data_IF_696600519117
#
_entry.id   IF_696600519117
#
_cell.length_a   1.000
_cell.length_b   1.000
_cell.length_c   1.000
_cell.angle_alpha   90.00
_cell.angle_beta   90.00
_cell.angle_gamma   90.00
#
_symmetry.space_group_name_H-M   'P 1'
#
loop_
_entity.id
_entity.type
_entity.pdbx_description
1 polymer ?
#
# COMPACT_ATOMS: atom_id res chain seq x y z
N UNK A 1 22.51 -1.12 -24.62
CA UNK A 1 21.21 -1.15 -24.37
C UNK A 1 21.24 -2.47 -23.95
N UNK A 2 20.07 -2.33 -22.68
CA UNK A 2 19.43 -3.25 -21.97
C UNK A 2 18.45 -4.01 -23.33
N UNK A 3 18.31 -5.40 -23.14
CA UNK A 3 17.80 -6.02 -24.23
C UNK A 3 16.30 -6.05 -23.68
N UNK A 4 15.44 -6.12 -24.92
CA UNK A 4 14.14 -5.82 -24.58
C UNK A 4 13.16 -6.77 -23.03
N UNK A 5 12.89 -6.44 -22.20
CA UNK A 5 11.91 -7.39 -21.77
C UNK A 5 11.21 -8.01 -22.61
N UNK A 6 11.35 -9.50 -22.57
CA UNK A 6 10.22 -10.46 -22.66
C UNK A 6 8.86 -10.20 -22.12
N UNK A 7 7.91 -10.26 -23.51
CA UNK A 7 6.37 -9.53 -23.24
C UNK A 7 5.76 -10.45 -21.72
N UNK A 8 6.26 -12.12 -21.62
CA UNK A 8 6.03 -12.45 -20.92
C UNK A 8 6.17 -12.58 -19.28
N UNK A 9 6.94 -11.75 -19.28
CA UNK A 9 7.26 -11.32 -17.67
C UNK A 9 6.74 -9.47 -17.82
N UNK A 10 5.90 -8.78 -18.63
CA UNK A 10 5.10 -7.78 -18.42
C UNK A 10 4.20 -8.49 -17.81
N UNK A 11 3.26 -9.49 -18.69
CA UNK A 11 2.12 -9.77 -18.03
C UNK A 11 2.10 -10.34 -16.71
N UNK A 12 3.41 -11.39 -16.56
CA UNK A 12 3.70 -11.75 -14.73
C UNK A 12 3.63 -10.47 -14.23
N UNK A 13 4.31 -9.04 -14.21
CA UNK A 13 3.62 -7.87 -13.59
C UNK A 13 2.41 -7.81 -13.10
N UNK A 14 1.82 -7.81 -14.42
CA UNK A 14 0.29 -7.16 -13.94
C UNK A 14 -0.65 -8.46 -13.44
N UNK A 15 -0.06 -9.88 -13.59
CA UNK A 15 -1.18 -10.87 -12.64
C UNK A 15 -0.57 -10.66 -11.43
N UNK A 16 0.69 -10.32 -10.96
CA UNK A 16 1.23 -10.35 -9.33
C UNK A 16 0.60 -9.40 -9.42
N UNK A 17 0.19 -7.85 -9.81
CA UNK A 17 -0.40 -6.96 -9.08
C UNK A 17 -1.89 -6.78 -9.04
N UNK A 18 -2.71 -7.65 -10.01
CA UNK A 18 -3.68 -8.46 -9.69
C UNK A 18 -3.93 -9.30 -8.28
N UNK A 19 -3.38 -10.80 -8.17
CA UNK A 19 -3.60 -11.34 -6.82
C UNK A 19 -2.76 -9.84 -6.06
N UNK A 20 -2.06 -9.34 -6.02
CA UNK A 20 -1.90 -8.35 -4.60
C UNK A 20 -3.19 -7.80 -4.19
N UNK A 21 -3.99 -6.97 -5.50
CA UNK A 21 -5.40 -6.33 -5.34
C UNK A 21 -6.24 -6.70 -5.01
N UNK A 22 -6.51 -8.01 -5.17
CA UNK A 22 -7.39 -9.07 -4.54
C UNK A 22 -7.25 -9.29 -3.03
N UNK A 23 -5.96 -9.73 -3.09
CA UNK A 23 -5.21 -10.00 -1.11
C UNK A 23 -5.73 -8.17 -0.52
N UNK A 24 -5.23 -7.56 -1.23
CA UNK A 24 -5.95 -6.15 -0.69
C UNK A 24 -6.94 -5.52 -0.33
N UNK A 25 -7.81 -5.84 -1.27
CA UNK A 25 -9.07 -5.92 -1.09
C UNK A 25 -10.16 -6.35 -0.28
N UNK A 26 -9.73 -7.76 -0.05
CA UNK A 26 -10.42 -8.90 1.09
C UNK A 26 -9.58 -8.43 2.22
N UNK A 27 -8.25 -8.19 2.19
CA UNK A 27 -8.19 -7.22 3.64
C UNK A 27 -8.44 -6.07 4.06
N UNK A 28 -8.91 -5.13 3.08
CA UNK A 28 -9.48 -3.91 3.61
C UNK A 28 -11.05 -4.03 3.76
N UNK A 29 -11.76 -4.86 2.69
CA UNK A 29 -13.55 -5.16 3.09
C UNK A 29 -13.88 -5.58 4.25
N UNK A 30 -13.09 -7.10 4.51
CA UNK A 30 -14.16 -7.65 5.33
C UNK A 30 -13.06 -7.48 6.36
N UNK A 31 -12.34 -6.75 6.58
CA UNK A 31 -11.54 -7.42 7.73
C UNK A 31 -11.67 -5.67 8.75
N UNK A 32 -10.82 -4.81 7.75
CA UNK A 32 -10.55 -3.05 8.28
C UNK A 32 -11.73 -2.53 8.09
N UNK A 33 -12.76 -2.36 6.92
CA UNK A 33 -13.81 -1.42 6.99
C UNK A 33 -14.98 -2.32 7.96
N UNK A 34 -15.00 -2.77 8.17
CA UNK A 34 -16.13 -3.18 10.18
C UNK A 34 -15.91 -2.75 10.80
N UNK A 35 -13.86 -2.59 11.25
CA UNK A 35 -13.65 -2.43 12.10
C UNK A 35 -13.52 -0.60 12.56
N UNK A 36 -14.18 -0.05 11.53
CA UNK A 36 -13.97 1.41 11.28
C UNK A 36 -12.98 2.31 11.97
N UNK A 37 -11.59 1.48 11.57
CA UNK A 37 -10.22 1.73 11.91
C UNK A 37 -9.79 2.88 11.44
N UNK A 38 -9.00 4.03 11.84
CA UNK A 38 -8.85 5.34 10.65
C UNK A 38 -7.72 4.63 9.55
N UNK A 39 -8.64 5.33 8.56
CA UNK A 39 -7.52 4.63 7.36
C UNK A 39 -5.91 5.01 7.18
N UNK A 40 -4.95 4.79 7.00
CA UNK A 40 -3.97 5.27 6.61
C UNK A 40 -3.54 5.93 5.36
N UNK A 41 -2.52 6.75 4.99
CA UNK A 41 -2.57 6.80 3.58
C UNK A 41 -3.37 8.31 3.35
N UNK A 42 -3.18 8.63 1.99
CA UNK A 42 -4.00 9.30 1.38
C UNK A 42 -5.54 9.64 1.70
N UNK A 43 -6.30 8.13 2.03
CA UNK A 43 -7.67 8.16 2.50
C UNK A 43 -7.70 9.48 3.60
N UNK A 44 -6.86 8.79 4.74
CA UNK A 44 -6.92 9.37 6.08
C UNK A 44 -6.46 10.96 6.32
N UNK A 45 -5.82 11.53 5.69
CA UNK A 45 -5.91 13.08 5.15
C UNK A 45 -7.26 13.58 4.45
N UNK A 46 -7.36 12.94 3.55
CA UNK A 46 -8.77 13.44 2.32
C UNK A 46 -10.02 13.43 3.66
N UNK A 47 -9.77 12.40 4.52
CA UNK A 47 -11.39 12.10 5.37
C UNK A 47 -10.77 13.05 6.74
N UNK A 48 -9.77 13.54 7.36
CA UNK A 48 -9.63 14.76 8.05
C UNK A 48 -10.00 16.01 7.53
N UNK A 49 -9.48 15.94 6.15
CA UNK A 49 -9.72 17.51 5.49
C UNK A 49 -11.20 17.33 5.13
N UNK A 50 -12.05 16.55 5.03
CA UNK A 50 -13.56 16.24 5.57
C UNK A 50 -14.37 16.91 6.43
N UNK A 51 -13.86 15.94 7.41
CA UNK A 51 -14.27 16.37 8.67
C UNK A 51 -13.97 18.01 8.64
N UNK A 52 -12.99 18.64 8.64
CA UNK A 52 -12.60 20.01 8.89
C UNK A 52 -13.31 21.35 8.24
N UNK A 53 -13.32 20.65 6.64
CA UNK A 53 -13.69 22.00 5.89
C UNK A 53 -15.29 21.32 5.42
N UNK A 54 -15.76 19.92 5.37
CA UNK A 54 -17.17 19.64 4.81
C UNK A 54 -16.84 19.29 3.45
N UNK A 55 -15.48 19.47 2.90
CA UNK A 55 -14.95 19.27 1.49
C UNK A 55 -15.43 17.78 1.22
N UNK A 56 -16.06 16.79 0.00
CA UNK A 56 -16.10 15.69 -0.09
C UNK A 56 -15.13 14.84 -0.18
N UNK A 57 -14.90 14.30 0.52
CA UNK A 57 -13.40 13.07 0.61
C UNK A 57 -12.55 13.14 -0.57
N UNK A 58 -13.06 12.50 -2.10
CA UNK A 58 -13.17 12.39 -3.02
C UNK A 58 -12.27 13.26 -3.64
N UNK A 59 -12.60 14.49 -3.76
CA UNK A 59 -11.90 16.09 -3.85
C UNK A 59 -10.43 16.18 -3.83
N UNK A 60 -10.22 16.04 -2.23
CA UNK A 60 -8.62 16.07 -2.35
C UNK A 60 -7.90 15.32 -2.33
N UNK A 61 -8.73 13.94 -2.29
CA UNK A 61 -8.19 12.46 -2.89
C UNK A 61 -7.49 12.70 -4.16
N UNK A 62 -8.33 13.03 -5.07
CA UNK A 62 -7.93 13.09 -6.46
C UNK A 62 -6.91 14.13 -6.35
N UNK A 63 -7.09 15.16 -6.23
CA UNK A 63 -6.21 16.07 -6.68
C UNK A 63 -4.84 15.77 -5.98
N UNK A 64 -4.63 15.53 -4.52
CA UNK A 64 -3.18 14.76 -3.87
C UNK A 64 -2.87 13.64 -4.92
N UNK A 65 -3.90 12.47 -4.84
CA UNK A 65 -2.81 11.35 -5.72
C UNK A 65 -2.40 11.64 -7.07
N UNK A 66 -3.20 13.05 -8.22
CA UNK A 66 -2.75 13.40 -9.13
C UNK A 66 -1.25 13.98 -9.00
N UNK A 67 -1.57 14.89 -8.46
CA UNK A 67 -0.47 15.29 -8.30
C UNK A 67 0.97 14.71 -7.54
N UNK A 68 0.71 13.48 -6.52
CA UNK A 68 1.71 12.88 -6.65
C UNK A 68 2.10 11.85 -8.43
N UNK A 69 0.91 11.38 -8.56
CA UNK A 69 1.39 10.67 -9.66
C UNK A 69 2.35 11.58 -10.98
N UNK A 70 2.02 12.51 -11.03
CA UNK A 70 2.89 13.87 -12.23
C UNK A 70 3.95 13.69 -11.09
N UNK A 71 4.13 13.73 -10.37
CA UNK A 71 5.73 14.17 -9.99
C UNK A 71 6.11 12.73 -9.57
N UNK A 72 5.34 11.21 -9.73
CA UNK A 72 6.16 10.04 -9.98
C UNK A 72 6.45 9.59 -11.23
N UNK A 73 5.57 10.14 -12.27
CA UNK A 73 5.87 10.16 -13.58
C UNK A 73 7.43 10.91 -14.34
N UNK A 74 7.72 12.11 -13.24
CA UNK A 74 9.04 12.45 -13.89
C UNK A 74 10.48 12.05 -13.11
N UNK A 75 9.75 10.97 -11.82
CA UNK A 75 11.08 10.49 -11.16
C UNK A 75 11.06 9.50 -11.45
N UNK A 76 9.78 8.56 -11.06
CA UNK A 76 10.17 7.48 -11.24
C UNK A 76 9.90 6.72 -12.67
N UNK A 77 8.98 7.41 -13.29
CA UNK A 77 8.63 7.03 -14.84
C UNK A 77 7.77 6.28 -15.62
N UNK A 78 7.74 6.50 -16.66
CA UNK A 78 6.03 6.03 -17.33
C UNK A 78 5.89 4.62 -16.82
N UNK A 79 6.62 3.55 -16.70
CA UNK A 79 6.26 2.30 -16.61
C UNK A 79 5.73 2.06 -15.04
N UNK A 80 6.84 2.71 -13.78
CA UNK A 80 5.92 2.83 -12.70
C UNK A 80 4.47 3.38 -12.48
N UNK A 81 3.81 4.29 -13.42
CA UNK A 81 2.75 4.85 -13.47
C UNK A 81 1.66 4.40 -13.74
N UNK A 82 2.12 3.86 -15.45
CA UNK A 82 0.97 2.58 -15.85
C UNK A 82 0.60 1.43 -15.11
N UNK A 83 1.73 0.64 -14.52
CA UNK A 83 1.10 -0.03 -13.43
C UNK A 83 0.30 0.72 -12.15
N UNK A 84 0.88 1.47 -11.77
CA UNK A 84 -0.20 2.04 -10.68
C UNK A 84 -0.98 2.56 -11.08
N UNK A 85 -1.47 2.94 -12.02
CA UNK A 85 -2.87 3.06 -12.87
C UNK A 85 -3.84 1.83 -12.45
N UNK A 86 -2.90 1.02 -13.15
CA UNK A 86 -3.72 -0.22 -13.56
C UNK A 86 -3.89 -0.34 -11.92
N UNK A 87 -3.10 -1.02 -10.85
CA UNK A 87 -3.27 -1.13 -9.77
C UNK A 87 -4.51 -0.65 -8.74
N UNK A 88 -4.30 0.96 -9.01
CA UNK A 88 -5.47 1.56 -9.06
C UNK A 88 -7.16 1.36 -9.47
N UNK A 89 -7.18 1.24 -10.55
CA UNK A 89 -8.26 0.56 -10.99
C UNK A 89 -8.72 -0.91 -10.97
N UNK A 90 -7.74 -1.62 -10.50
CA UNK A 90 -8.43 -3.10 -10.04
C UNK A 90 -8.95 -2.85 -8.75
N UNK A 91 -7.80 -2.58 -7.64
CA UNK A 91 -8.36 -2.54 -6.20
C UNK A 91 -9.55 -1.40 -6.65
N UNK A 92 -9.61 -0.40 -7.16
CA UNK A 92 -11.53 0.19 -7.08
C UNK A 92 -12.18 -0.76 -7.62
N UNK A 93 -12.52 -1.30 -8.46
CA UNK A 93 -13.27 -2.37 -8.70
C UNK A 93 -13.44 -3.43 -7.74
N UNK A 94 -12.22 -4.07 -7.77
CA UNK A 94 -12.19 -5.25 -6.31
C UNK A 94 -13.25 -5.07 -5.06
N UNK A 95 -12.53 -4.11 -4.81
CA UNK A 95 -13.11 -2.86 -3.43
C UNK A 95 -15.10 -2.99 -3.57
N UNK A 96 -15.12 -2.33 -4.98
CA UNK A 96 -16.41 -1.95 -4.94
C UNK A 96 -17.52 -2.98 -4.80
N UNK A 97 -16.86 -4.39 -5.89
CA UNK A 97 -17.27 -5.48 -5.89
C UNK A 97 -17.59 -6.01 -4.57
N UNK A 98 -16.75 -6.48 -3.44
CA UNK A 98 -16.38 -6.60 -2.38
C UNK A 98 -17.10 -6.09 -1.55
N UNK A 99 -17.36 -4.96 -1.65
CA UNK A 99 -18.18 -3.63 -0.28
C UNK A 99 -19.58 -4.33 -0.76
N UNK A 100 -19.93 -4.56 -2.13
CA UNK A 100 -21.70 -4.63 -2.46
C UNK A 100 -22.01 -6.52 -1.95
N UNK A 101 -20.78 -6.93 -2.19
CA UNK A 101 -21.23 -8.71 -1.75
C UNK A 101 -21.17 -9.45 -0.61
N UNK A 102 -19.43 -8.65 0.08
CA UNK A 102 -19.87 -8.81 1.47
C UNK A 102 -19.80 -7.77 2.94
N UNK A 103 -20.77 -7.25 2.38
CA UNK A 103 -21.18 -6.06 3.58
C UNK A 103 -22.12 -6.53 4.48
N UNK A 104 -22.34 -7.79 4.34
CA UNK A 104 -23.27 -8.85 5.16
C UNK A 104 -22.27 -9.92 5.99
N UNK A 105 -20.84 -10.03 5.62
CA UNK A 105 -19.64 -10.67 6.24
C UNK A 105 -19.04 -10.27 7.30
N UNK A 106 -19.57 -9.89 8.73
CA UNK A 106 -18.92 -9.48 9.70
C UNK A 106 -18.19 -10.42 10.63
N UNK A 107 -16.61 -10.97 9.98
CA UNK A 107 -15.69 -11.94 10.34
C UNK A 107 -15.15 -11.09 11.47
N UNK A 108 -15.13 -11.35 13.39
CA UNK A 108 -14.77 -10.86 14.40
C UNK A 108 -14.87 -9.65 14.43
N UNK A 109 -16.43 -9.14 14.75
CA UNK A 109 -16.74 -8.09 14.89
C UNK A 109 -16.58 -7.72 16.68
N UNK A 110 -16.44 -8.84 17.28
CA UNK A 110 -16.54 -8.84 18.50
C UNK A 110 -14.90 -8.98 18.95
N UNK A 111 -13.77 -9.00 18.16
CA UNK A 111 -12.30 -8.95 18.38
C UNK A 111 -11.56 -7.77 17.44
N UNK A 112 -12.14 -6.52 17.56
CA UNK A 112 -11.60 -5.78 16.66
C UNK A 112 -10.01 -5.98 16.24
N UNK A 113 -8.70 -5.96 17.47
CA UNK A 113 -7.67 -6.71 17.16
C UNK A 113 -7.68 -7.37 16.05
N UNK A 114 -7.95 -8.48 15.82
CA UNK A 114 -7.73 -9.28 15.52
C UNK A 114 -8.18 -9.27 13.61
N UNK A 115 -9.29 -8.58 13.72
CA UNK A 115 -9.73 -7.97 12.55
C UNK A 115 -8.29 -7.06 12.24
N UNK A 116 -7.89 -6.10 12.76
CA UNK A 116 -7.17 -5.07 12.28
C UNK A 116 -5.85 -6.11 12.07
N UNK A 117 -5.39 -6.84 12.38
CA UNK A 117 -3.85 -7.37 12.66
C UNK A 117 -3.87 -8.68 10.97
N UNK A 118 -5.41 -8.97 10.86
CA UNK A 118 -5.80 -10.12 9.97
C UNK A 118 -5.62 -9.04 8.40
N UNK A 119 -6.51 -7.74 9.08
CA UNK A 119 -6.37 -6.97 7.38
C UNK A 119 -5.45 -6.39 7.47
N UNK A 120 -4.43 -6.05 8.21
CA UNK A 120 -2.56 -5.54 8.18
C UNK A 120 -1.88 -6.22 7.30
N UNK A 121 -2.41 -7.48 7.82
CA UNK A 121 -1.42 -8.71 6.38
C UNK A 121 -1.64 -9.09 5.41
N UNK A 122 -3.05 -9.07 5.24
CA UNK A 122 -3.77 -8.80 4.17
C UNK A 122 -3.30 -8.15 2.70
N UNK A 123 -3.41 -6.80 3.37
CA UNK A 123 -3.66 -5.63 3.03
C UNK A 123 -1.91 -5.10 2.52
N UNK A 124 -0.91 -5.67 3.36
CA UNK A 124 0.42 -5.53 3.32
C UNK A 124 1.29 -6.20 1.94
N UNK A 125 0.38 -7.21 2.64
CA UNK A 125 1.00 -8.74 1.33
C UNK A 125 0.53 -8.10 -0.12
N UNK A 126 -0.51 -7.57 -0.18
CA UNK A 126 -1.13 -6.63 -1.28
C UNK A 126 -0.37 -6.01 -2.03
N UNK A 127 -0.09 -4.77 -1.28
CA UNK A 127 1.07 -3.83 -1.08
C UNK A 127 1.80 -3.78 -1.78
N UNK A 128 2.96 -4.98 -1.48
CA UNK A 128 4.20 -5.63 -1.17
C UNK A 128 4.03 -6.32 -2.40
N UNK A 129 2.77 -7.22 -2.88
CA UNK A 129 3.17 -7.50 -4.20
C UNK A 129 3.69 -6.84 -5.15
N UNK A 130 2.82 -5.53 -5.30
CA UNK A 130 2.25 -4.49 -6.09
C UNK A 130 3.94 -3.68 -6.02
N UNK A 131 4.86 -3.12 -5.27
CA UNK A 131 5.91 -2.49 -5.36
C UNK A 131 6.91 -3.77 -5.99
N UNK A 132 6.61 -5.43 -5.33
CA UNK A 132 7.67 -6.07 -5.87
C UNK A 132 8.17 -5.97 -7.34
N UNK A 133 6.69 -5.43 -8.23
CA UNK A 133 6.95 -5.80 -9.45
C UNK A 133 6.94 -4.06 -10.09
N UNK A 134 7.31 -3.16 -9.34
CA UNK A 134 7.40 -1.74 -9.38
C UNK A 134 5.99 -0.88 -9.54
N UNK A 135 5.30 -1.57 -9.15
CA UNK A 135 3.85 -0.99 -9.05
C UNK A 135 3.37 -0.06 -7.74
N UNK A 136 2.12 0.50 -7.64
CA UNK A 136 1.71 1.20 -6.31
C UNK A 136 0.31 1.06 -5.76
N UNK A 137 -0.27 1.33 -4.75
CA UNK A 137 -1.83 1.42 -4.63
C UNK A 137 -2.16 2.67 -4.95
N UNK A 138 -1.07 4.17 -4.81
CA UNK A 138 -1.75 4.86 -5.05
C UNK A 138 -1.11 5.77 -3.34
N UNK A 139 -1.33 6.76 -3.43
CA UNK A 139 -1.64 7.81 -2.24
C UNK A 139 0.26 7.70 -1.58
N UNK A 140 0.32 7.47 -0.66
CA UNK A 140 2.01 7.82 0.49
C UNK A 140 2.79 6.94 0.02
N UNK A 141 2.21 6.07 -0.38
CA UNK A 141 2.82 4.53 -1.39
C UNK A 141 3.68 5.06 -2.42
N UNK A 142 3.24 5.95 -3.21
CA UNK A 142 4.07 7.05 -4.21
C UNK A 142 5.26 7.92 -3.49
N UNK A 143 4.57 8.19 -2.56
CA UNK A 143 5.78 8.73 -1.58
C UNK A 143 7.17 7.61 -1.04
N UNK A 144 6.80 6.80 -0.78
CA UNK A 144 7.60 5.82 -0.24
C UNK A 144 8.70 5.65 -1.45
N UNK A 145 7.57 4.81 -2.80
CA UNK A 145 8.76 4.81 -4.06
C UNK A 145 9.48 5.70 -4.18
N UNK A 146 9.53 6.63 -4.31
CA UNK A 146 10.22 7.96 -4.29
C UNK A 146 11.11 8.23 -3.86
N UNK A 147 11.43 8.52 -2.42
CA UNK A 147 12.37 8.16 -1.16
C UNK A 147 12.99 7.12 -1.43
N UNK A 148 12.37 5.64 -1.62
CA UNK A 148 13.31 4.78 -1.50
C UNK A 148 14.27 4.55 -3.18
N UNK A 149 13.58 5.09 -3.80
CA UNK A 149 14.62 5.86 -4.90
C UNK A 149 15.71 6.37 -5.04
N UNK A 150 15.46 7.15 -3.95
CA UNK A 150 17.02 8.14 -3.49
C UNK A 150 17.46 7.64 -2.46
N UNK A 151 17.23 6.88 -1.85
CA UNK A 151 17.89 6.96 -0.02
C UNK A 151 17.30 5.16 -0.23
N UNK A 152 18.31 4.00 0.45
CA UNK A 152 18.06 3.29 0.78
C UNK A 152 17.32 2.87 2.10
N UNK A 153 16.33 3.62 2.07
CA UNK A 153 15.02 3.27 3.31
C UNK A 153 14.27 2.32 2.57
N UNK A 154 13.75 1.06 3.46
CA UNK A 154 12.40 0.40 3.20
C UNK A 154 11.59 0.68 3.09
N UNK A 155 10.90 0.48 2.41
CA UNK A 155 9.16 1.03 1.77
C UNK A 155 8.33 1.07 3.02
N UNK A 156 8.45 0.14 3.70
CA UNK A 156 7.43 -0.01 4.46
C UNK A 156 7.74 1.00 6.00
N UNK A 157 9.28 0.97 6.27
CA UNK A 157 9.75 2.45 6.67
C UNK A 157 9.47 3.20 6.52
N UNK A 158 9.06 3.90 5.29
CA UNK A 158 9.21 5.25 4.67
C UNK A 158 7.27 5.54 4.84
N UNK A 159 6.75 4.47 4.76
CA UNK A 159 4.98 4.54 4.62
C UNK A 159 4.77 4.66 6.45
N UNK A 160 5.44 3.96 6.94
CA UNK A 160 5.29 3.94 8.28
C UNK A 160 5.22 5.26 9.25
N UNK A 161 6.49 6.25 8.86
CA UNK A 161 6.81 7.63 8.88
C UNK A 161 5.59 8.15 8.36
N UNK A 162 5.07 8.11 7.30
CA UNK A 162 3.93 9.18 7.16
C UNK A 162 2.71 8.67 7.54
N UNK A 163 2.56 7.91 7.80
CA UNK A 163 1.08 7.54 8.65
C UNK A 163 0.66 7.32 9.95
N UNK A 164 2.33 7.30 10.46
CA UNK A 164 2.31 8.05 11.84
C UNK A 164 1.83 9.42 12.08
N UNK A 165 2.19 10.40 11.16
CA UNK A 165 1.98 11.95 11.42
C UNK A 165 0.15 11.71 11.02
N UNK A 166 0.11 11.10 10.23
CA UNK A 166 -1.54 11.18 9.24
C UNK A 166 -2.66 9.83 10.82
N UNK A 167 -1.42 9.34 11.33
CA UNK A 167 -2.91 8.43 12.20
C UNK A 167 -3.15 9.85 13.17
N UNK A 168 -1.55 10.30 14.23
CA UNK A 168 -1.74 10.73 14.72
C UNK A 168 -2.50 12.14 14.78
N UNK A 169 -2.71 12.97 13.69
CA UNK A 169 -3.67 14.24 13.19
C UNK A 169 -5.00 13.51 13.11
N UNK A 170 -5.02 12.20 12.91
CA UNK A 170 -6.75 11.75 13.12
C UNK A 170 -7.26 11.99 14.60
N UNK A 171 -6.41 12.03 15.37
CA UNK A 171 -7.22 11.93 16.66
C UNK A 171 -7.50 13.18 17.23
N UNK A 172 -7.06 14.14 16.35
CA UNK A 172 -7.79 15.77 17.12
C UNK A 172 -9.34 15.93 16.48
N UNK A 173 -9.48 14.91 15.57
CA UNK A 173 -10.70 15.20 15.17
C UNK A 173 -11.40 13.82 15.33
N UNK A 174 -11.04 12.53 15.38
CA UNK A 174 -12.17 11.18 15.88
C UNK A 174 -12.36 11.35 17.26
N UNK A 175 -11.08 11.83 18.41
CA UNK A 175 -11.38 11.92 19.71
C UNK A 175 -11.70 10.29 20.70
N UNK A 176 -10.96 9.47 19.41
CA UNK A 176 -11.59 8.05 19.77
C UNK A 176 -10.04 7.29 20.32
N UNK A 177 -9.37 7.05 21.12
CA UNK A 177 -8.28 6.17 21.47
C UNK A 177 -7.83 5.08 20.84
N UNK A 178 -9.02 4.89 20.83
CA UNK A 178 -8.63 3.05 20.51
C UNK A 178 -8.52 2.55 19.14
N UNK A 179 -9.75 3.84 18.13
CA UNK A 179 -9.86 3.82 16.85
C UNK A 179 -8.07 3.85 16.00
N UNK A 180 -7.61 4.84 16.85
CA UNK A 180 -6.08 5.44 16.78
C UNK A 180 -5.03 4.26 16.69
N UNK A 181 -4.99 3.55 18.62
CA UNK A 181 -4.28 2.41 18.59
C UNK A 181 -4.27 1.34 17.65
N UNK A 182 -5.62 0.95 17.81
CA UNK A 182 -6.05 -0.14 16.05
C UNK A 182 -5.15 0.24 14.59
N UNK A 183 -4.79 1.86 14.53
CA UNK A 183 -4.28 2.60 13.43
C UNK A 183 -3.43 2.01 13.31
N UNK A 184 -2.51 1.94 14.35
CA UNK A 184 -1.06 1.83 14.66
C UNK A 184 -0.97 0.54 14.66
N UNK A 185 -1.41 -0.29 14.79
CA UNK A 185 -1.08 -1.94 15.27
C UNK A 185 -1.55 -2.27 13.67
N UNK A 186 -2.23 -1.98 12.87
CA UNK A 186 -2.39 -2.24 11.08
C UNK A 186 -1.56 -1.62 10.63
N UNK A 187 -0.84 -0.16 11.24
CA UNK A 187 0.60 0.11 10.28
C UNK A 187 1.77 -0.42 10.79
N UNK A 188 1.80 -1.14 11.70
CA UNK A 188 3.50 -1.61 11.84
C UNK A 188 3.13 -2.75 11.29
N UNK A 189 2.22 -3.64 11.13
CA UNK A 189 1.92 -4.93 10.75
C UNK A 189 2.29 -5.02 9.21
N UNK A 190 1.14 -4.04 8.61
CA UNK A 190 1.48 -3.69 6.98
C UNK A 190 2.62 -3.28 6.76
N UNK A 191 3.66 -2.69 6.98
CA UNK A 191 4.61 -1.77 7.44
C UNK A 191 5.59 -3.07 6.92
N UNK A 192 5.45 -4.09 7.85
CA UNK A 192 6.65 -5.14 8.18
C UNK A 192 6.03 -6.31 6.81
N UNK A 193 5.11 -6.41 6.56
CA UNK A 193 4.63 -7.48 5.37
C UNK A 193 5.39 -7.05 4.11
N UNK A 194 4.82 -5.57 3.86
CA UNK A 194 5.27 -4.92 2.54
C UNK A 194 7.04 -5.01 2.36
N UNK A 195 7.34 -4.88 3.69
CA UNK A 195 9.34 -5.26 3.53
C UNK A 195 9.28 -6.52 3.74
N UNK A 196 8.89 -7.34 4.03
CA UNK A 196 9.07 -8.56 3.85
C UNK A 196 8.98 -9.19 2.30
N UNK A 197 7.57 -9.06 2.01
CA UNK A 197 7.16 -9.07 0.28
C UNK A 197 8.46 -8.48 -0.55
N UNK A 198 8.60 -7.52 -0.23
CA UNK A 198 9.64 -6.76 -1.60
C UNK A 198 10.61 -7.21 -1.36
N UNK A 199 11.73 -7.78 -0.33
CA UNK A 199 12.61 -7.81 0.11
C UNK A 199 12.66 -9.93 0.01
N UNK A 200 11.82 -10.43 -0.14
CA UNK A 200 11.83 -11.52 -0.62
C UNK A 200 12.21 -11.56 -2.30
N UNK A 201 11.80 -11.28 -2.80
CA UNK A 201 11.99 -10.79 -4.16
C UNK A 201 12.73 -9.94 -4.52
N UNK A 202 13.96 -9.48 -4.09
CA UNK A 202 14.92 -8.43 -4.31
C UNK A 202 15.76 -9.12 -3.69
N UNK A 203 16.38 -10.92 -3.30
CA UNK A 203 17.47 -11.49 -2.00
C UNK A 203 18.28 -11.72 -3.72
N UNK A 204 19.14 -11.13 -3.83
CA UNK A 204 20.57 -11.73 -4.90
C UNK A 204 21.26 -12.45 -3.81
N UNK A 205 21.76 -13.51 -4.10
CA UNK A 205 22.95 -14.56 -4.00
C UNK A 205 24.21 -14.25 -4.08
N UNK A 206 24.80 -13.73 -3.13
CA UNK A 206 26.32 -13.41 -3.69
C UNK A 206 27.08 -14.65 -3.67
N UNK A 207 27.77 -15.07 -4.45
CA UNK A 207 28.52 -16.20 -4.24
C UNK A 207 29.97 -15.62 -4.58
N UNK A 208 30.35 -15.88 -3.75
CA UNK A 208 32.14 -16.01 -3.68
C UNK A 208 32.49 -17.14 -3.94
N UNK A 209 33.78 -16.69 -4.84
CA UNK A 209 34.72 -18.07 -5.59
C UNK A 209 36.04 -17.66 -4.60
N UNK A 210 36.37 -18.54 -3.97
CA UNK A 210 37.73 -18.26 -2.88
C UNK A 210 38.56 -19.43 -4.33
N UNK A 211 39.58 -18.67 -5.51
CA UNK A 211 40.25 -19.42 -6.17
C UNK A 211 42.02 -19.26 -5.84
N UNK A 212 42.28 -20.58 -5.37
CA UNK A 212 43.65 -20.60 -5.06
C UNK A 212 45.10 -20.38 -6.43
N UNK A 213 44.05 -20.52 -7.34
CA UNK A 213 44.82 -20.48 -8.88
C UNK A 213 44.38 -19.03 -9.14
N UNK A 214 45.34 -17.97 -9.22
CA UNK A 214 44.99 -16.48 -9.95
C UNK A 214 46.04 -16.51 -11.46
N UNK A 215 45.64 -17.06 -12.43
CA UNK A 215 45.92 -16.71 -13.80
C UNK A 215 45.58 -16.34 -14.41
#
# INVERSE_FOLDING_TARGET
>A
MTPPRPLWKSVQDYVLIAIGMISYAIGWNVFLLPTNVTASGLPGISSIIYWATGCPVQIPYFIANATLLICAFKILGAKFCVKTVYAVIVVTILTSFFSSRLSDVHLLENQPLWAAFLGAVFCGCGIGLGFSVGGSTGGTDIIAAIVNKYRDISLGRVIMICDIFIISSSYLVVHDWEKVLYGYVVLCVQAFCIDQVVNSRRRSVQFFIISQKYE
#
